data_IF_830162057309
#
_entry.id   IF_830162057309
#
_cell.length_a   1.000
_cell.length_b   1.000
_cell.length_c   1.000
_cell.angle_alpha   90.00
_cell.angle_beta   90.00
_cell.angle_gamma   90.00
#
_symmetry.space_group_name_H-M   'P 1'
#
loop_
_entity.id
_entity.type
_entity.pdbx_description
1 polymer ?
#
# COMPACT_ATOMS: atom_id res chain seq x y z
N UNK A 1 4.14 34.45 -16.08
CA UNK A 1 3.30 32.94 -16.67
C UNK A 1 3.56 31.96 -15.03
N UNK A 2 2.24 31.40 -14.97
CA UNK A 2 2.44 30.57 -13.72
C UNK A 2 2.76 29.45 -14.03
N UNK A 3 4.02 29.13 -13.32
CA UNK A 3 4.65 27.92 -13.59
C UNK A 3 3.26 27.09 -13.02
N UNK A 4 2.79 25.58 -13.39
CA UNK A 4 1.87 24.55 -13.15
C UNK A 4 2.99 23.73 -12.99
N UNK A 5 3.63 23.97 -11.62
CA UNK A 5 4.37 22.88 -10.69
C UNK A 5 3.43 21.58 -10.09
N UNK A 6 2.42 20.89 -11.24
CA UNK A 6 1.45 20.15 -10.60
C UNK A 6 2.24 18.92 -10.67
N UNK A 7 1.56 17.85 -11.90
CA UNK A 7 2.32 16.54 -11.90
C UNK A 7 4.06 16.63 -12.05
N UNK A 8 4.52 17.42 -12.93
CA UNK A 8 6.09 17.60 -13.19
C UNK A 8 6.46 17.63 -11.73
N UNK A 9 6.21 18.54 -10.95
CA UNK A 9 7.08 19.17 -9.49
C UNK A 9 7.04 17.87 -8.87
N UNK A 10 5.87 16.85 -8.60
CA UNK A 10 5.85 15.83 -8.04
C UNK A 10 7.02 14.53 -8.82
N UNK A 11 6.93 14.70 -9.89
CA UNK A 11 7.44 13.64 -10.67
C UNK A 11 9.65 13.80 -10.20
N UNK A 12 9.97 14.91 -10.42
CA UNK A 12 10.93 15.89 -10.15
C UNK A 12 11.29 15.29 -8.56
N UNK A 13 10.75 15.62 -7.69
CA UNK A 13 10.45 15.02 -6.20
C UNK A 13 10.46 13.53 -5.89
N UNK A 14 10.06 12.89 -6.96
CA UNK A 14 10.25 11.08 -6.96
C UNK A 14 11.70 11.09 -7.42
N UNK A 15 12.05 11.27 -8.50
CA UNK A 15 13.41 11.25 -9.43
C UNK A 15 14.64 11.30 -8.15
N UNK A 16 14.28 12.46 -7.20
CA UNK A 16 14.98 12.96 -6.10
C UNK A 16 15.18 12.12 -4.99
N UNK A 17 13.79 11.44 -4.73
CA UNK A 17 13.71 10.42 -3.40
C UNK A 17 13.96 9.18 -4.48
N UNK A 18 13.92 8.84 -5.26
CA UNK A 18 14.67 7.33 -6.00
C UNK A 18 16.07 7.69 -5.99
N UNK A 19 16.44 8.90 -6.43
CA UNK A 19 18.29 8.86 -6.57
C UNK A 19 18.95 8.51 -4.87
N UNK A 20 18.35 9.13 -3.95
CA UNK A 20 18.90 8.89 -2.24
C UNK A 20 18.09 7.62 -1.51
N UNK A 21 16.88 7.02 -2.29
CA UNK A 21 16.90 6.00 -1.58
C UNK A 21 16.84 4.72 -2.61
N UNK A 22 16.71 4.56 -3.83
CA UNK A 22 16.71 3.88 -5.19
C UNK A 22 15.64 3.71 -5.45
N UNK A 23 14.48 2.84 -6.86
CA UNK A 23 13.72 2.28 -7.12
C UNK A 23 13.16 1.40 -6.48
N UNK A 24 13.81 0.21 -6.47
CA UNK A 24 13.92 -0.48 -5.22
C UNK A 24 13.32 -0.55 -4.16
N UNK A 25 13.82 0.38 -3.43
CA UNK A 25 13.28 0.79 -1.86
C UNK A 25 11.94 1.01 -1.57
N UNK A 26 11.29 1.85 -2.50
CA UNK A 26 9.92 2.23 -2.30
C UNK A 26 8.80 0.70 -2.73
N UNK A 27 8.97 0.04 -3.36
CA UNK A 27 8.19 -0.63 -3.49
C UNK A 27 7.98 -1.92 -2.07
N UNK A 28 9.86 -2.49 -1.67
CA UNK A 28 9.97 -2.77 -0.82
C UNK A 28 9.17 -2.53 0.64
N UNK A 29 9.19 -1.18 0.69
CA UNK A 29 9.02 -0.60 1.73
C UNK A 29 7.01 -0.57 1.68
N UNK A 30 6.58 -0.34 0.49
CA UNK A 30 5.10 -0.45 0.47
C UNK A 30 4.58 -2.14 0.77
N UNK A 31 5.34 -2.66 0.20
CA UNK A 31 4.89 -4.32 0.70
C UNK A 31 4.96 -4.59 1.49
N UNK A 32 6.03 -4.45 2.26
CA UNK A 32 6.22 -4.33 4.28
C UNK A 32 5.20 -3.40 5.13
N UNK A 33 5.04 -2.12 4.49
CA UNK A 33 3.93 -1.73 5.15
C UNK A 33 2.51 -2.38 4.65
N UNK A 34 2.35 -2.78 4.00
CA UNK A 34 0.91 -2.91 3.07
C UNK A 34 0.53 -3.80 3.57
N UNK A 35 1.70 -5.57 4.12
CA UNK A 35 1.17 -6.68 5.19
C UNK A 35 0.97 -6.04 6.20
N UNK A 36 1.71 -4.87 6.78
CA UNK A 36 1.81 -5.07 8.49
C UNK A 36 0.04 -3.89 8.20
N UNK A 37 -0.32 -3.34 7.47
CA UNK A 37 -1.80 -2.44 7.28
C UNK A 37 -2.66 -3.45 7.04
N UNK A 38 -2.65 -4.53 6.14
CA UNK A 38 -3.74 -5.43 6.03
C UNK A 38 -3.87 -6.22 7.17
N UNK A 39 -2.87 -7.06 8.03
CA UNK A 39 -2.94 -7.42 9.52
C UNK A 39 -3.44 -6.43 10.24
N UNK A 40 -2.64 -5.39 10.57
CA UNK A 40 -3.52 -4.53 11.04
C UNK A 40 -4.83 -4.31 10.71
N UNK A 41 -5.66 -4.19 9.98
CA UNK A 41 -6.82 -3.88 9.46
C UNK A 41 -7.09 -5.05 10.04
N UNK A 42 -7.47 -6.64 9.77
CA UNK A 42 -7.95 -7.57 10.34
C UNK A 42 -8.06 -8.18 11.23
N UNK A 43 -6.98 -7.31 12.36
CA UNK A 43 -7.23 -7.21 14.01
C UNK A 43 -7.99 -6.46 14.25
N UNK A 44 -7.95 -5.41 13.77
CA UNK A 44 -8.89 -3.66 13.81
C UNK A 44 -10.47 -4.52 13.74
N UNK A 45 -10.26 -4.71 12.86
CA UNK A 45 -12.04 -5.23 12.46
C UNK A 45 -12.75 -6.31 13.19
N UNK A 46 -11.84 -7.21 13.76
CA UNK A 46 -12.17 -7.87 14.64
C UNK A 46 -12.90 -7.80 16.13
N UNK A 47 -11.94 -6.58 16.26
CA UNK A 47 -12.39 -5.63 17.25
C UNK A 47 -13.60 -4.72 17.42
N UNK A 48 -13.75 -4.33 16.06
CA UNK A 48 -15.07 -2.96 15.91
C UNK A 48 -16.41 -4.11 15.41
N UNK A 49 -16.61 -5.07 15.28
CA UNK A 49 -17.45 -5.99 14.99
C UNK A 49 -17.54 -7.35 15.32
N UNK A 50 -17.64 -7.70 16.63
CA UNK A 50 -17.54 -8.93 17.49
C UNK A 50 -18.21 -10.12 16.76
N UNK A 51 -19.31 -9.65 16.32
CA UNK A 51 -20.26 -11.27 15.71
C UNK A 51 -19.71 -10.76 13.82
N UNK A 52 -19.05 -10.06 13.22
CA UNK A 52 -18.29 -10.32 11.83
C UNK A 52 -17.13 -11.34 11.79
N UNK A 53 -17.39 -12.60 11.84
CA UNK A 53 -16.70 -13.35 11.52
C UNK A 53 -16.30 -13.51 10.08
N UNK A 54 -14.71 -12.92 9.81
CA UNK A 54 -13.95 -12.42 8.94
C UNK A 54 -14.24 -13.47 7.39
N UNK A 55 -15.32 -13.29 6.61
CA UNK A 55 -15.23 -13.80 5.34
C UNK A 55 -14.54 -12.68 4.38
N UNK A 56 -13.41 -12.78 4.25
CA UNK A 56 -12.67 -12.68 3.00
C UNK A 56 -11.86 -13.86 2.38
N UNK A 57 -12.30 -14.67 1.89
CA UNK A 57 -12.18 -14.79 0.53
C UNK A 57 -10.47 -14.95 -0.07
N UNK A 58 -9.75 -16.05 0.34
CA UNK A 58 -8.72 -16.67 -0.38
C UNK A 58 -9.48 -17.93 -0.51
N UNK A 59 -10.39 -17.69 -1.25
CA UNK A 59 -11.04 -19.24 -1.84
C UNK A 59 -9.65 -19.51 -3.04
N UNK A 60 -9.18 -20.56 -2.96
CA UNK A 60 -8.37 -21.23 -4.03
C UNK A 60 -9.53 -21.64 -5.22
N UNK A 61 -9.43 -21.08 -6.15
CA UNK A 61 -10.65 -21.86 -7.48
C UNK A 61 -9.63 -23.28 -7.21
N UNK A 62 -10.27 -24.44 -6.92
CA UNK A 62 -10.09 -25.74 -7.21
C UNK A 62 -10.76 -25.32 -8.87
N UNK A 63 -10.24 -25.43 -10.00
CA UNK A 63 -9.88 -25.87 -11.32
C UNK A 63 -9.84 -27.51 -11.14
N UNK A 64 -10.98 -27.74 -11.31
CA UNK A 64 -11.33 -29.62 -11.50
C UNK A 64 -10.89 -29.44 -13.22
#
# INVERSE_FOLDING_TARGET
MPMNIGVAGIILLVILGLLLFGPSKLPQLGRAIGTTLSEFRRGAKGIIDPDEKADDQSKPKELK
#
